data_IF_673292056621
#
_entry.id   IF_673292056621
#
_cell.length_a   1.000
_cell.length_b   1.000
_cell.length_c   1.000
_cell.angle_alpha   90.00
_cell.angle_beta   90.00
_cell.angle_gamma   90.00
#
_symmetry.space_group_name_H-M   'P 1'
#
loop_
_entity.id
_entity.type
_entity.pdbx_description
1 polymer ?
#
# COMPACT_ATOMS: atom_id res chain seq x y z
N UNK A 1 -6.81 8.69 -25.72
CA UNK A 1 -7.71 8.93 -24.28
C UNK A 1 -8.31 7.10 -24.58
N UNK A 2 -9.45 7.45 -25.54
CA UNK A 2 -9.93 5.99 -25.83
C UNK A 2 -9.30 4.76 -25.77
N UNK A 3 -8.25 4.23 -26.28
CA UNK A 3 -7.19 3.17 -25.86
C UNK A 3 -7.21 2.85 -24.83
N UNK A 4 -6.54 3.62 -23.93
CA UNK A 4 -6.65 3.81 -22.23
C UNK A 4 -7.75 3.11 -21.81
N UNK A 5 -9.36 3.77 -22.57
CA UNK A 5 -10.32 3.40 -21.43
C UNK A 5 -10.73 2.30 -22.13
N UNK A 6 -10.63 1.70 -23.31
CA UNK A 6 -10.67 0.48 -23.66
C UNK A 6 -9.77 -0.64 -23.76
N UNK A 7 -8.65 -0.25 -22.82
CA UNK A 7 -7.71 -1.76 -22.36
C UNK A 7 -8.34 -2.60 -21.85
N UNK A 8 -7.52 -3.60 -22.54
CA UNK A 8 -7.51 -5.48 -22.27
C UNK A 8 -7.17 -5.62 -20.67
N UNK A 9 -6.39 -4.57 -20.26
CA UNK A 9 -5.73 -5.39 -19.18
C UNK A 9 -6.26 -3.96 -18.14
N UNK A 10 -6.87 -4.70 -16.87
CA UNK A 10 -7.86 -4.73 -16.32
C UNK A 10 -7.69 -3.23 -15.32
N UNK A 11 -6.46 -3.15 -14.62
CA UNK A 11 -5.45 -2.07 -13.99
C UNK A 11 -5.51 -1.21 -14.90
N UNK A 12 -5.13 -0.89 -15.94
CA UNK A 12 -4.82 0.07 -16.85
C UNK A 12 -6.59 0.81 -16.92
N UNK A 13 -7.55 -0.42 -17.28
CA UNK A 13 -8.94 0.24 -17.76
C UNK A 13 -9.44 1.10 -16.75
N UNK A 14 -9.38 0.33 -15.47
CA UNK A 14 -9.78 1.23 -14.02
C UNK A 14 -9.15 2.27 -13.79
N UNK A 15 -7.89 2.56 -14.01
CA UNK A 15 -7.04 3.52 -13.87
C UNK A 15 -7.44 4.80 -15.02
N UNK A 16 -7.97 4.66 -16.18
CA UNK A 16 -8.38 5.36 -16.94
C UNK A 16 -10.05 5.58 -16.64
N UNK A 17 -10.71 5.08 -16.42
CA UNK A 17 -11.93 5.34 -16.08
C UNK A 17 -12.11 6.23 -14.93
N UNK A 18 -11.38 5.75 -13.74
CA UNK A 18 -11.41 7.03 -12.74
C UNK A 18 -10.84 8.13 -13.24
N UNK A 19 -9.66 8.10 -13.50
CA UNK A 19 -8.73 9.49 -13.60
C UNK A 19 -9.43 10.21 -15.06
N UNK A 20 -9.21 9.31 -15.98
CA UNK A 20 -9.71 9.94 -16.84
C UNK A 20 -11.35 10.63 -17.55
N UNK A 21 -12.12 9.85 -17.03
CA UNK A 21 -13.00 9.39 -17.03
C UNK A 21 -14.05 10.19 -15.89
N UNK A 22 -13.41 10.34 -14.71
CA UNK A 22 -14.18 10.71 -13.66
C UNK A 22 -15.25 10.15 -13.08
N UNK A 23 -14.78 8.36 -12.97
CA UNK A 23 -15.73 7.16 -12.51
C UNK A 23 -15.50 7.98 -11.45
N UNK A 24 -16.54 7.11 -10.59
CA UNK A 24 -16.76 7.06 -8.79
C UNK A 24 -16.08 5.73 -8.65
N UNK A 25 -15.65 5.76 -7.73
CA UNK A 25 -14.85 4.33 -7.03
C UNK A 25 -15.99 3.23 -6.91
N UNK A 26 -17.60 3.71 -6.41
CA UNK A 26 -18.03 3.07 -6.04
C UNK A 26 -19.02 2.66 -7.50
N UNK A 27 -18.90 3.22 -8.32
CA UNK A 27 -19.97 2.95 -9.73
C UNK A 27 -19.86 1.24 -10.18
N UNK A 28 -20.70 0.25 -10.05
CA UNK A 28 -20.93 -0.84 -10.82
C UNK A 28 -20.00 -1.18 -11.25
N UNK A 29 -19.69 -0.37 -12.75
CA UNK A 29 -18.75 -0.55 -13.51
C UNK A 29 -17.22 -0.94 -12.86
N UNK A 30 -16.93 0.12 -11.81
CA UNK A 30 -15.37 0.41 -11.37
C UNK A 30 -15.20 -0.55 -10.80
N UNK A 31 -16.63 -0.98 -9.57
CA UNK A 31 -15.90 -2.27 -8.67
C UNK A 31 -16.19 -3.69 -9.32
N UNK A 32 -16.70 -3.50 -10.84
CA UNK A 32 -16.23 -5.13 -11.61
C UNK A 32 -14.88 -5.11 -11.88
N UNK A 33 -14.38 -3.74 -12.47
CA UNK A 33 -13.10 -3.63 -12.74
C UNK A 33 -12.21 -3.70 -12.16
N UNK A 34 -12.35 -3.50 -10.50
CA UNK A 34 -11.61 -4.01 -9.26
C UNK A 34 -11.65 -5.51 -8.88
N UNK A 35 -12.52 -6.41 -9.32
CA UNK A 35 -13.06 -7.77 -9.24
C UNK A 35 -11.73 -8.61 -10.37
N UNK A 36 -11.52 -8.18 -11.62
CA UNK A 36 -10.96 -8.19 -12.55
C UNK A 36 -9.73 -7.77 -12.43
N UNK A 37 -9.07 -6.93 -11.77
CA UNK A 37 -8.16 -6.60 -11.26
C UNK A 37 -7.51 -8.01 -10.23
N UNK A 38 -8.31 -8.09 -9.38
CA UNK A 38 -7.71 -9.56 -8.42
C UNK A 38 -7.88 -10.11 -8.99
N UNK A 39 -7.93 -11.39 -9.83
CA UNK A 39 -7.89 -12.22 -10.54
C UNK A 39 -6.88 -12.26 -11.83
N UNK A 40 -6.14 -10.70 -12.06
CA UNK A 40 -5.27 -10.38 -13.31
C UNK A 40 -3.81 -11.38 -13.41
N UNK A 41 -3.12 -11.58 -13.97
CA UNK A 41 -1.99 -12.23 -13.73
C UNK A 41 -0.77 -11.17 -12.76
N UNK A 42 -0.68 -10.00 -12.77
CA UNK A 42 0.13 -8.96 -12.09
C UNK A 42 -0.47 -9.28 -10.25
N UNK A 43 -1.59 -9.68 -10.30
CA UNK A 43 -2.41 -9.16 -8.68
C UNK A 43 -1.58 -11.25 -8.03
N UNK A 44 -1.97 -11.91 -8.81
CA UNK A 44 -1.69 -13.47 -9.04
C UNK A 44 -0.17 -13.19 -8.44
N UNK A 45 0.88 -13.00 -9.86
CA UNK A 45 1.84 -12.73 -9.41
C UNK A 45 2.80 -12.38 -8.01
N UNK A 46 2.38 -11.26 -7.72
CA UNK A 46 2.45 -10.31 -6.31
C UNK A 46 2.37 -11.01 -5.08
N UNK A 47 0.70 -12.06 -5.30
CA UNK A 47 0.43 -12.51 -4.14
C UNK A 47 0.94 -14.05 -4.29
N UNK A 48 1.71 -14.60 -4.98
CA UNK A 48 2.18 -15.75 -5.24
C UNK A 48 3.57 -15.84 -4.12
N UNK A 49 3.77 -14.50 -3.58
CA UNK A 49 5.29 -14.49 -2.54
C UNK A 49 4.56 -14.80 -1.28
N UNK A 50 3.18 -14.70 -1.15
CA UNK A 50 2.77 -15.27 -0.09
C UNK A 50 3.06 -16.74 0.36
N UNK A 51 2.91 -16.69 1.84
CA UNK A 51 3.85 -18.04 3.02
C UNK A 51 2.28 -18.59 3.11
N UNK A 52 1.88 -20.01 3.43
CA UNK A 52 0.35 -20.11 3.73
C UNK A 52 0.02 -19.29 4.97
N UNK A 53 0.82 -18.86 6.07
CA UNK A 53 -0.01 -17.61 6.61
C UNK A 53 -0.33 -16.43 6.64
N UNK A 54 -0.17 -16.05 4.67
CA UNK A 54 -0.33 -14.80 4.73
C UNK A 54 0.77 -13.94 4.49
N UNK A 55 2.04 -14.26 5.07
CA UNK A 55 2.88 -13.46 5.28
C UNK A 55 3.79 -13.25 4.14
N UNK A 56 4.50 -12.66 3.60
CA UNK A 56 5.90 -12.64 2.77
C UNK A 56 7.17 -12.51 3.13
N UNK A 57 7.73 -13.37 2.92
CA UNK A 57 9.46 -13.18 3.30
C UNK A 57 9.74 -11.82 3.71
N UNK A 58 10.04 -11.48 4.97
CA UNK A 58 11.19 -10.57 5.37
C UNK A 58 12.51 -10.56 4.43
N UNK A 59 12.74 -9.60 3.67
CA UNK A 59 14.46 -9.84 3.21
C UNK A 59 14.96 -9.17 4.38
N UNK A 60 16.38 -10.10 4.42
CA UNK A 60 17.46 -9.53 5.40
C UNK A 60 16.15 -8.74 6.85
N UNK A 61 17.35 -8.91 7.75
CA UNK A 61 17.18 -8.37 9.57
C UNK A 61 16.48 -7.07 9.29
N UNK A 62 16.10 -6.20 8.42
CA UNK A 62 15.55 -4.99 7.98
C UNK A 62 13.95 -4.82 8.07
N UNK A 63 13.29 -5.91 7.96
CA UNK A 63 11.81 -6.26 8.02
C UNK A 63 11.25 -6.36 6.99
N UNK A 64 9.74 -5.37 6.73
CA UNK A 64 9.03 -4.97 5.76
C UNK A 64 9.61 -4.83 4.76
N UNK A 65 10.59 -3.49 4.28
CA UNK A 65 11.47 -3.02 3.77
C UNK A 65 12.45 -3.53 2.60
N UNK A 66 12.03 -4.06 2.03
CA UNK A 66 13.48 -4.09 0.61
C UNK A 66 12.96 -3.30 -0.33
N UNK A 67 14.09 -2.54 -0.99
CA UNK A 67 13.20 -1.58 -2.26
C UNK A 67 12.29 -2.56 -3.19
N UNK A 68 11.59 -2.42 -3.75
CA UNK A 68 10.61 -2.64 -4.74
C UNK A 68 10.22 -4.03 -4.44
N UNK A 69 10.75 -4.92 -2.89
CA UNK A 69 10.29 -6.18 -2.45
C UNK A 69 9.37 -5.94 -0.74
N UNK A 70 8.68 -7.45 -0.68
CA UNK A 70 8.32 -7.53 0.93
C UNK A 70 6.81 -6.95 0.89
N UNK A 71 6.30 -6.96 2.04
CA UNK A 71 4.83 -6.53 2.05
C UNK A 71 4.62 -5.25 1.95
N UNK A 72 5.29 -4.36 2.00
CA UNK A 72 5.11 -2.83 2.02
C UNK A 72 4.88 -2.07 0.65
N UNK A 73 5.69 -3.33 -0.28
CA UNK A 73 5.86 -3.09 -1.95
C UNK A 73 4.83 -3.58 -2.40
N UNK A 74 4.11 -4.83 -1.89
CA UNK A 74 3.56 -5.55 -2.46
C UNK A 74 1.82 -4.69 -2.38
N UNK A 75 1.67 -4.31 -0.94
CA UNK A 75 0.29 -3.42 -0.81
C UNK A 75 0.37 -1.93 -1.77
N UNK A 76 1.50 -1.73 -1.84
CA UNK A 76 1.21 -0.07 -2.62
C UNK A 76 1.21 -0.94 -3.73
N UNK A 77 1.57 -1.50 -4.57
CA UNK A 77 1.05 -2.03 -5.57
C UNK A 77 0.16 -2.78 -6.16
N UNK A 78 -0.37 -3.58 -5.40
CA UNK A 78 -2.26 -3.67 -5.26
C UNK A 78 -2.77 -2.71 -5.22
N UNK A 79 -2.58 -1.54 -4.57
CA UNK A 79 -3.16 -0.34 -3.86
C UNK A 79 -3.24 0.48 -5.98
N UNK A 80 -1.81 0.18 -6.33
CA UNK A 80 -1.53 0.83 -7.14
C UNK A 80 -2.30 0.83 -8.56
N UNK A 81 -2.30 -1.01 -8.47
CA UNK A 81 -3.43 -1.56 -9.52
C UNK A 81 -4.67 -1.55 -9.28
N UNK A 82 -5.02 -1.14 -8.82
CA UNK A 82 -6.76 -0.88 -8.14
C UNK A 82 -7.70 -2.14 -7.36
N UNK A 83 -6.79 -2.94 -6.80
CA UNK A 83 -6.61 -4.23 -6.24
C UNK A 83 -8.47 -4.02 -5.20
N UNK A 84 -9.34 -4.97 -5.47
CA UNK A 84 -10.32 -4.19 -4.14
C UNK A 84 -10.23 -3.78 -3.21
N UNK A 85 -10.89 -3.08 -2.09
CA UNK A 85 -10.45 -2.56 -1.05
C UNK A 85 -11.51 -3.30 0.05
N UNK A 86 -10.73 -3.50 1.30
CA UNK A 86 -11.46 -4.51 2.50
C UNK A 86 -11.29 -6.32 2.64
N UNK A 87 -10.42 -6.48 1.56
CA UNK A 87 -9.74 -7.84 1.38
C UNK A 87 -9.29 -8.23 2.89
N UNK A 88 -9.94 -8.34 3.83
CA UNK A 88 -8.68 -8.58 4.97
C UNK A 88 -8.30 -9.95 4.88
N UNK A 89 -7.89 -10.73 3.74
CA UNK A 89 -6.72 -11.71 3.60
C UNK A 89 -5.53 -10.96 3.29
N UNK A 90 -5.09 -9.73 2.97
CA UNK A 90 -4.59 -8.61 3.35
C UNK A 90 -3.70 -8.66 4.65
N UNK A 91 -4.35 -8.94 5.51
CA UNK A 91 -3.95 -7.87 7.39
C UNK A 91 -3.06 -8.86 7.78
N UNK A 92 -2.29 -10.21 7.28
CA UNK A 92 -0.92 -10.11 7.78
C UNK A 92 0.48 -9.26 7.48
N UNK A 93 0.01 -8.81 5.98
CA UNK A 93 0.88 -8.35 4.98
C UNK A 93 1.11 -6.75 5.75
N UNK A 94 -0.26 -5.90 6.26
CA UNK A 94 -0.35 -4.89 6.64
C UNK A 94 -0.06 -5.26 8.01
N UNK A 95 -0.02 -6.05 8.71
CA UNK A 95 0.59 -6.05 10.24
C UNK A 95 2.25 -6.38 10.04
N UNK A 96 2.83 -7.25 8.84
CA UNK A 96 4.15 -6.83 8.73
C UNK A 96 4.66 -5.36 8.63
N UNK A 97 4.27 -5.05 7.79
CA UNK A 97 4.54 -3.14 7.88
C UNK A 97 4.26 -2.49 8.24
N UNK A 98 3.18 -2.50 9.46
CA UNK A 98 3.30 -1.48 10.55
C UNK A 98 4.28 -2.18 11.94
N UNK A 99 4.76 -3.31 12.24
CA UNK A 99 5.27 -3.90 12.87
C UNK A 99 7.02 -3.26 12.52
N UNK A 100 7.20 -3.37 11.36
CA UNK A 100 8.70 -2.35 10.78
C UNK A 100 8.36 -0.98 10.56
N UNK A 101 7.48 -0.35 10.66
CA UNK A 101 6.93 1.33 10.14
C UNK A 101 7.17 1.80 11.55
N UNK A 102 6.26 1.05 12.58
CA UNK A 102 6.13 1.51 13.86
C UNK A 102 7.47 1.28 14.92
N UNK A 103 8.39 0.40 14.09
CA UNK A 103 9.61 -0.09 14.72
C UNK A 103 10.01 0.75 15.57
N UNK A 104 10.45 0.90 17.02
CA UNK A 104 11.60 2.16 17.80
C UNK A 104 12.95 2.44 16.78
N UNK A 105 13.15 1.32 16.19
CA UNK A 105 14.90 1.50 16.02
C UNK A 105 14.00 2.41 14.23
N UNK A 106 13.45 2.95 13.96
CA UNK A 106 12.64 4.17 13.16
C UNK A 106 12.33 5.41 13.35
N UNK A 107 12.28 5.68 15.16
CA UNK A 107 12.32 6.74 15.28
C UNK A 107 13.77 7.11 16.15
N UNK A 108 14.36 8.20 15.61
CA UNK A 108 15.99 8.64 15.76
C UNK A 108 15.53 10.23 16.33
N UNK A 109 16.26 10.43 17.15
CA UNK A 109 16.63 11.71 17.87
C UNK A 109 17.08 12.59 16.71
N UNK A 110 16.64 13.98 16.44
CA UNK A 110 17.10 14.93 15.20
C UNK A 110 18.64 14.98 15.04
N UNK A 111 19.30 14.74 14.18
CA UNK A 111 20.65 14.57 13.79
C UNK A 111 21.69 16.12 13.73
N UNK A 112 20.71 17.20 13.63
CA UNK A 112 21.11 18.50 14.23
C UNK A 112 19.88 19.00 15.65
N UNK A 113 20.87 20.46 15.83
CA UNK A 113 20.35 20.94 17.07
C UNK A 113 18.90 21.23 16.52
N UNK A 114 17.91 20.75 17.91
CA UNK A 114 16.66 20.60 17.90
C UNK A 114 16.14 22.02 17.99
N UNK A 115 15.30 22.79 16.95
CA UNK A 115 14.82 23.90 17.16
C UNK A 115 13.93 23.79 18.08
N UNK A 116 13.50 24.63 18.39
CA UNK A 116 12.34 25.30 19.36
C UNK A 116 11.56 25.06 19.15
N UNK A 117 10.64 24.06 19.84
CA UNK A 117 8.69 23.69 19.42
C UNK A 117 8.95 22.04 18.08
N UNK A 118 10.58 21.91 17.78
CA UNK A 118 10.50 20.44 17.31
C UNK A 118 10.30 19.39 18.03
N UNK A 119 9.80 18.14 17.70
CA UNK A 119 9.59 16.81 18.51
C UNK A 119 11.43 16.47 18.82
N UNK A 120 11.84 16.01 20.09
CA UNK A 120 12.38 15.42 20.36
C UNK A 120 12.98 14.10 19.59
N UNK A 121 12.05 13.36 18.72
CA UNK A 121 12.41 12.54 17.65
C UNK A 121 11.59 12.69 16.85
N UNK A 122 12.47 12.53 15.49
CA UNK A 122 11.72 12.38 14.11
C UNK A 122 11.74 11.11 13.25
N UNK A 123 10.61 10.63 13.00
CA UNK A 123 10.54 9.64 12.21
C UNK A 123 11.53 9.56 11.16
N UNK A 124 12.41 8.30 10.57
CA UNK A 124 12.85 7.84 9.37
C UNK A 124 12.61 8.33 7.83
N UNK A 125 11.49 8.22 7.37
CA UNK A 125 10.95 8.84 6.07
C UNK A 125 10.09 8.80 5.81
N UNK A 126 9.17 9.88 5.81
CA UNK A 126 7.88 10.59 5.92
C UNK A 126 7.33 9.38 4.12
N UNK A 127 7.94 9.82 3.32
CA UNK A 127 7.58 8.95 1.99
C UNK A 127 7.29 7.50 2.19
N UNK A 128 7.84 7.07 2.99
CA UNK A 128 7.30 5.66 3.34
C UNK A 128 6.34 5.36 4.06
N UNK A 129 5.87 6.44 4.65
CA UNK A 129 5.08 6.61 6.28
C UNK A 129 3.73 7.00 5.42
N UNK A 130 3.80 8.18 4.30
CA UNK A 130 2.73 8.71 2.88
C UNK A 130 2.57 7.63 2.45
N UNK A 131 3.59 6.53 1.86
CA UNK A 131 2.85 5.75 1.53
C UNK A 131 2.10 4.44 1.52
N UNK A 132 2.93 4.43 2.49
CA UNK A 132 2.25 3.23 4.03
C UNK A 132 0.21 3.98 4.20
N UNK A 133 0.20 5.39 4.23
CA UNK A 133 -1.28 5.91 4.73
C UNK A 133 -2.27 5.92 3.34
N UNK A 134 -1.47 6.02 2.32
CA UNK A 134 -2.56 5.79 1.25
C UNK A 134 -2.32 4.45 0.62
N UNK A 135 -1.68 3.39 0.71
CA UNK A 135 -1.78 2.28 0.37
C UNK A 135 -3.07 1.97 0.94
N UNK A 136 -3.18 2.14 2.41
CA UNK A 136 -3.86 1.68 3.79
C UNK A 136 -5.48 2.22 3.45
N UNK A 137 -5.58 3.17 2.77
CA UNK A 137 -6.61 3.87 2.66
C UNK A 137 -7.76 3.32 1.33
N UNK A 138 -6.08 3.80 0.25
CA UNK A 138 -6.47 2.55 -0.95
C UNK A 138 -7.36 1.27 -1.18
N UNK A 139 -6.82 0.37 -0.19
CA UNK A 139 -6.94 -0.87 -0.23
C UNK A 139 -8.10 -0.60 1.25
N UNK A 140 -8.72 -0.06 1.78
CA UNK A 140 -9.42 -0.12 2.69
C UNK A 140 -9.19 -0.53 4.31
N UNK A 141 -7.68 -0.72 4.69
CA UNK A 141 -7.39 -1.80 5.67
C UNK A 141 -6.79 -0.64 6.52
N UNK A 142 -7.17 0.84 6.68
CA UNK A 142 -6.35 2.17 7.71
C UNK A 142 -7.65 1.35 8.98
N UNK A 143 -6.64 1.36 9.78
CA UNK A 143 -6.65 1.38 11.31
C UNK A 143 -5.94 2.05 12.03
N UNK A 144 -6.70 2.70 13.75
CA UNK A 144 -5.92 3.43 14.17
C UNK A 144 -3.97 3.42 14.76
N UNK A 145 -3.91 2.78 13.74
CA UNK A 145 -2.34 2.93 13.91
C UNK A 145 -1.97 3.24 12.75
N UNK A 146 -2.66 3.55 12.02
CA UNK A 146 -2.64 4.85 10.59
C UNK A 146 -2.42 6.11 11.28
N UNK A 147 -3.19 6.24 12.40
CA UNK A 147 -3.35 7.41 13.07
C UNK A 147 -2.00 8.02 13.44
N UNK A 148 -1.35 7.08 14.19
CA UNK A 148 0.25 6.74 14.64
C UNK A 148 1.12 7.06 13.32
N UNK A 149 0.68 7.06 12.23
CA UNK A 149 1.72 6.90 11.19
C UNK A 149 1.45 8.47 10.87
N UNK A 150 0.15 9.48 10.92
CA UNK A 150 -0.35 10.57 10.64
C UNK A 150 -0.18 11.60 11.53
N UNK A 151 0.99 11.70 13.05
CA UNK A 151 1.33 12.27 13.68
C UNK A 151 2.87 12.55 13.73
#
# INVERSE_FOLDING_TARGET
MEELLASTDPSVAFRAHRLLAGAPDDAPAQMTRRQQVATSENVRRMLSQRRPDGTIRKGNESGAYRKYQGPHWTLAGLAELGYPAGDRSLSPLVDQSFDWLLAPRHLKPPSTAILPGQPDRVRRCASQEGLALWYLHELGLADERADVLAS
#
